data_IF_934908504173
#
_entry.id   IF_934908504173
#
_cell.length_a   1.000
_cell.length_b   1.000
_cell.length_c   1.000
_cell.angle_alpha   90.00
_cell.angle_beta   90.00
_cell.angle_gamma   90.00
#
_symmetry.space_group_name_H-M   'P 1'
#
loop_
_entity.id
_entity.type
_entity.pdbx_description
1 polymer ?
#
# COMPACT_ATOMS: atom_id res chain seq x y z
N UNK A 1 4.66 -39.32 -7.99
CA UNK A 1 4.17 -37.76 -7.96
C UNK A 1 3.27 -38.05 -9.00
N UNK A 2 3.72 -39.06 -10.22
CA UNK A 2 1.95 -39.09 -11.38
C UNK A 2 1.40 -40.34 -10.76
N UNK A 3 1.07 -41.30 -10.25
CA UNK A 3 0.27 -42.04 -9.82
C UNK A 3 -0.32 -40.89 -8.70
N UNK A 4 0.00 -40.32 -7.71
CA UNK A 4 -0.84 -39.23 -7.53
C UNK A 4 -1.79 -38.36 -7.74
N UNK A 5 -0.96 -37.62 -9.23
CA UNK A 5 -1.78 -36.47 -9.71
C UNK A 5 -3.14 -37.58 -10.79
N UNK A 6 -2.47 -38.57 -10.93
CA UNK A 6 -3.61 -39.43 -11.79
C UNK A 6 -5.00 -39.64 -10.50
N UNK A 7 -5.03 -40.40 -8.92
CA UNK A 7 -5.48 -40.15 -8.33
C UNK A 7 -5.87 -38.84 -8.05
N UNK A 8 -5.74 -37.70 -8.17
CA UNK A 8 -6.39 -36.23 -7.17
C UNK A 8 -6.96 -35.86 -8.77
N UNK A 9 -7.04 -36.68 -9.63
CA UNK A 9 -7.39 -35.99 -11.00
C UNK A 9 -7.19 -34.27 -11.56
N UNK A 10 -5.65 -34.48 -11.53
CA UNK A 10 -5.10 -33.25 -11.72
C UNK A 10 -4.89 -33.05 -13.43
N UNK A 11 -5.40 -32.76 -14.08
CA UNK A 11 -5.46 -33.01 -15.25
C UNK A 11 -4.04 -31.83 -16.18
N UNK A 12 -3.30 -31.12 -15.52
CA UNK A 12 -2.57 -29.90 -15.98
C UNK A 12 -1.34 -30.24 -15.72
N UNK A 13 -1.04 -31.66 -15.34
CA UNK A 13 0.49 -31.96 -15.81
C UNK A 13 0.68 -32.83 -16.72
N UNK A 14 0.43 -32.71 -17.95
CA UNK A 14 0.54 -33.82 -18.77
C UNK A 14 2.36 -33.26 -19.77
N UNK A 15 3.15 -34.06 -19.03
CA UNK A 15 4.45 -34.13 -19.75
C UNK A 15 5.84 -34.38 -19.07
N UNK A 16 6.82 -34.17 -19.30
CA UNK A 16 8.16 -34.07 -18.62
C UNK A 16 7.67 -32.39 -18.02
N UNK A 17 8.25 -32.37 -16.58
CA UNK A 17 8.06 -30.86 -16.29
C UNK A 17 9.51 -30.15 -16.97
N UNK A 18 8.62 -29.22 -17.77
CA UNK A 18 10.01 -28.16 -18.47
C UNK A 18 10.98 -27.50 -17.14
N UNK A 19 10.40 -27.04 -16.20
CA UNK A 19 10.58 -26.20 -14.88
C UNK A 19 12.21 -27.04 -14.29
N UNK A 20 11.94 -28.13 -14.94
CA UNK A 20 13.62 -28.76 -14.70
C UNK A 20 14.52 -27.91 -14.67
N UNK A 21 14.44 -27.53 -16.69
CA UNK A 21 15.63 -26.71 -16.76
C UNK A 21 15.51 -25.13 -16.43
N UNK A 22 14.83 -24.86 -15.85
CA UNK A 22 15.01 -23.27 -15.26
C UNK A 22 15.68 -23.31 -14.14
N UNK A 23 16.67 -21.99 -13.81
CA UNK A 23 17.66 -22.29 -13.00
C UNK A 23 17.05 -22.25 -11.82
N UNK A 24 17.27 -23.06 -10.48
CA UNK A 24 16.50 -22.92 -8.89
C UNK A 24 16.48 -22.05 -8.18
N UNK A 25 17.11 -20.51 -8.63
CA UNK A 25 16.89 -19.44 -8.24
C UNK A 25 15.73 -19.07 -8.84
N UNK A 26 15.58 -19.24 -9.84
CA UNK A 26 14.45 -18.34 -10.62
C UNK A 26 12.79 -19.00 -10.07
N UNK A 27 13.05 -20.53 -10.08
CA UNK A 27 11.97 -21.11 -9.46
C UNK A 27 11.55 -21.03 -8.16
N UNK A 28 12.94 -20.67 -7.31
CA UNK A 28 12.01 -20.32 -6.06
C UNK A 28 12.02 -18.75 -6.04
N UNK A 29 12.14 -17.56 -6.71
CA UNK A 29 11.80 -16.41 -7.13
C UNK A 29 10.44 -16.58 -7.38
N UNK A 30 10.35 -17.06 -8.71
CA UNK A 30 8.53 -17.20 -8.85
C UNK A 30 7.76 -18.10 -7.81
N UNK A 31 8.06 -19.34 -7.37
CA UNK A 31 7.44 -19.62 -5.61
C UNK A 31 7.49 -18.69 -4.68
N UNK A 32 8.22 -17.81 -4.48
CA UNK A 32 7.96 -17.05 -4.04
C UNK A 32 7.01 -16.28 -4.01
N UNK A 33 7.12 -15.49 -5.13
CA UNK A 33 5.97 -14.34 -5.44
C UNK A 33 4.61 -15.41 -5.46
N UNK A 34 3.92 -16.24 -5.74
CA UNK A 34 3.25 -16.68 -5.36
C UNK A 34 2.54 -16.80 -4.03
N UNK A 35 3.43 -17.39 -2.90
CA UNK A 35 3.01 -17.29 -1.61
C UNK A 35 3.19 -16.20 -1.02
N UNK A 36 3.70 -14.86 -1.67
CA UNK A 36 3.53 -13.62 -0.68
C UNK A 36 2.03 -13.03 -1.50
N UNK A 37 1.99 -13.43 -2.88
CA UNK A 37 0.25 -13.20 -3.35
C UNK A 37 -0.55 -13.66 -2.47
N UNK A 38 -0.24 -15.17 -1.90
CA UNK A 38 -1.50 -15.66 -1.47
C UNK A 38 -1.63 -15.25 0.31
N UNK A 39 -0.53 -15.04 1.00
CA UNK A 39 -0.18 -14.13 2.20
C UNK A 39 -0.65 -12.88 1.91
N UNK A 40 -0.41 -12.01 1.52
CA UNK A 40 -1.17 -10.55 0.89
C UNK A 40 -2.81 -10.32 1.00
N UNK A 41 -2.97 -11.68 0.09
CA UNK A 41 -4.59 -11.71 0.08
C UNK A 41 -5.47 -12.22 1.41
N UNK A 42 -4.64 -12.88 2.02
CA UNK A 42 -5.26 -13.55 3.57
C UNK A 42 -5.13 -12.02 4.31
N UNK A 43 -4.30 -11.18 4.52
CA UNK A 43 -4.06 -9.91 5.04
C UNK A 43 -5.05 -9.69 4.64
N UNK A 44 -5.10 -9.24 2.94
CA UNK A 44 -6.55 -7.86 2.61
C UNK A 44 -7.70 -8.51 3.23
N UNK A 45 -8.13 -9.61 2.88
CA UNK A 45 -9.69 -10.20 3.66
C UNK A 45 -9.59 -9.73 4.95
N UNK A 46 -8.76 -9.93 5.77
CA UNK A 46 -8.72 -9.42 7.16
C UNK A 46 -8.89 -8.08 7.01
N UNK A 47 -8.13 -7.27 6.31
CA UNK A 47 -8.33 -5.81 6.57
C UNK A 47 -9.83 -5.27 5.66
N UNK A 48 -9.82 -6.05 4.86
CA UNK A 48 -11.40 -5.67 4.44
C UNK A 48 -12.59 -5.99 5.35
N UNK A 49 -12.49 -7.12 5.87
CA UNK A 49 -13.64 -7.79 7.27
C UNK A 49 -13.57 -6.37 8.41
N UNK A 50 -12.12 -6.12 8.74
CA UNK A 50 -12.10 -5.29 9.96
C UNK A 50 -12.65 -3.83 9.61
N UNK A 51 -12.16 -3.35 8.23
CA UNK A 51 -12.34 -2.26 7.97
C UNK A 51 -13.80 -1.85 7.21
N UNK A 52 -14.47 -2.85 6.48
CA UNK A 52 -15.75 -2.66 6.13
C UNK A 52 -16.93 -1.23 6.65
N UNK A 53 -16.85 -1.43 7.88
CA UNK A 53 -17.84 0.05 8.36
C UNK A 53 -17.16 0.84 8.27
N UNK A 54 -15.72 1.18 8.76
CA UNK A 54 -15.45 2.32 8.31
C UNK A 54 -14.64 2.82 7.23
N UNK A 55 -15.07 2.11 5.86
CA UNK A 55 -14.89 2.08 4.72
C UNK A 55 -16.23 2.73 4.45
N UNK A 56 -16.53 2.24 4.73
CA UNK A 56 -18.48 2.99 4.24
C UNK A 56 -18.88 4.77 5.02
N UNK A 57 -18.15 4.57 5.99
CA UNK A 57 -17.96 5.65 7.00
C UNK A 57 -17.00 6.64 6.39
N UNK A 58 -16.01 6.25 5.66
CA UNK A 58 -14.52 7.35 5.05
C UNK A 58 -14.31 7.83 5.91
N UNK A 59 -14.22 9.84 5.99
CA UNK A 59 -13.99 10.69 7.53
C UNK A 59 -14.83 10.66 8.15
N UNK A 60 -15.93 9.94 8.33
CA UNK A 60 -16.72 9.61 9.20
C UNK A 60 -16.32 8.62 10.61
N UNK A 61 -15.64 7.79 10.27
CA UNK A 61 -14.98 6.55 11.06
C UNK A 61 -13.92 7.60 11.85
N UNK A 62 -14.51 7.45 13.08
CA UNK A 62 -13.57 8.03 14.09
C UNK A 62 -13.04 7.34 15.06
N UNK A 63 -12.00 7.62 15.96
CA UNK A 63 -11.55 7.07 16.97
C UNK A 63 -12.47 6.20 18.41
N UNK A 64 -14.03 7.08 18.07
CA UNK A 64 -14.71 6.85 19.08
C UNK A 64 -15.70 5.60 18.76
N UNK A 65 -15.50 5.49 17.30
CA UNK A 65 -16.02 4.22 16.52
C UNK A 65 -15.42 3.17 16.82
N UNK A 66 -16.28 1.93 17.63
CA UNK A 66 -16.17 0.74 17.90
C UNK A 66 -15.63 -0.07 17.03
N UNK A 67 -15.52 0.27 15.44
CA UNK A 67 -15.22 -0.26 14.33
C UNK A 67 -14.00 0.19 14.04
N UNK A 68 -13.45 1.39 14.53
CA UNK A 68 -12.20 1.68 14.47
C UNK A 68 -10.77 1.45 14.75
N UNK A 69 -10.85 1.04 16.08
CA UNK A 69 -9.66 -0.08 16.66
C UNK A 69 -9.25 -1.09 15.72
N UNK A 70 -10.41 -2.00 15.52
CA UNK A 70 -10.03 -3.30 14.95
C UNK A 70 -9.74 -3.08 13.27
N UNK A 71 -9.98 -2.05 12.87
CA UNK A 71 -9.80 -1.18 11.83
C UNK A 71 -8.22 -1.01 11.83
N UNK A 72 -7.70 -0.08 12.24
CA UNK A 72 -6.43 0.22 12.48
C UNK A 72 -5.42 -0.85 13.06
N UNK A 73 -5.95 -1.48 13.78
CA UNK A 73 -5.27 -2.37 14.08
C UNK A 73 -4.69 -4.36 12.60
N UNK A 74 -5.71 -3.85 11.96
CA UNK A 74 -5.89 -4.66 10.82
C UNK A 74 -5.15 -3.87 9.65
N UNK A 75 -5.19 -2.72 9.57
CA UNK A 75 -3.79 -2.00 9.30
C UNK A 75 -2.80 -2.04 9.14
N UNK A 76 -2.45 -1.84 10.63
CA UNK A 76 -1.00 -2.15 11.06
C UNK A 76 0.02 -3.28 10.82
N UNK A 77 -1.30 -4.68 10.73
CA UNK A 77 -0.60 -5.78 10.90
C UNK A 77 -0.36 -5.85 9.21
N UNK A 78 -1.68 -5.45 8.26
CA UNK A 78 -1.55 -5.75 6.78
C UNK A 78 0.22 -4.94 6.38
N UNK A 79 0.70 -3.90 7.01
CA UNK A 79 1.37 -3.21 6.75
C UNK A 79 2.70 -3.71 7.42
N UNK A 80 2.92 -4.32 8.67
CA UNK A 80 4.16 -5.06 9.12
C UNK A 80 4.19 -6.06 8.43
N UNK A 81 3.37 -7.10 7.63
CA UNK A 81 3.07 -8.36 6.95
C UNK A 81 3.85 -7.78 5.72
N UNK A 82 3.25 -6.52 5.03
CA UNK A 82 3.77 -5.96 3.74
C UNK A 82 5.38 -5.60 3.86
N UNK A 83 5.78 -5.22 4.70
CA UNK A 83 7.40 -4.40 5.16
C UNK A 83 7.93 -5.80 5.48
N UNK A 84 7.56 -6.80 5.88
CA UNK A 84 8.63 -8.08 5.83
C UNK A 84 8.74 -8.53 4.69
N UNK A 85 7.46 -8.59 4.00
CA UNK A 85 7.88 -9.18 2.58
C UNK A 85 8.74 -8.29 1.56
N UNK A 86 8.49 -7.37 1.65
CA UNK A 86 9.36 -6.69 0.66
C UNK A 86 10.59 -5.75 1.09
N UNK A 87 11.19 -6.08 2.36
CA UNK A 87 12.58 -6.54 2.39
C UNK A 87 13.16 -7.34 1.74
N UNK A 88 12.76 -8.91 1.79
CA UNK A 88 13.25 -10.15 1.05
C UNK A 88 13.10 -9.57 -0.31
N UNK A 89 11.90 -9.37 -0.77
CA UNK A 89 11.96 -8.89 -2.22
C UNK A 89 13.24 -7.61 -3.13
N UNK A 90 13.20 -6.83 -1.88
CA UNK A 90 14.58 -5.81 -1.81
C UNK A 90 15.50 -7.08 -2.20
N UNK A 91 16.14 -7.62 -1.78
CA UNK A 91 17.40 -8.65 -1.76
C UNK A 91 17.06 -9.45 -2.78
N UNK A 92 16.12 -9.92 -3.49
CA UNK A 92 16.16 -10.84 -4.45
C UNK A 92 16.05 -10.25 -5.41
N UNK A 93 15.73 -8.99 -5.74
CA UNK A 93 15.53 -8.20 -7.14
C UNK A 93 16.58 -7.64 -7.49
N UNK A 94 17.51 -7.41 -6.41
CA UNK A 94 18.89 -6.64 -6.15
C UNK A 94 19.61 -7.77 -7.22
N UNK A 95 19.55 -9.09 -6.21
CA UNK A 95 20.41 -10.50 -6.62
C UNK A 95 20.23 -10.35 -7.98
N UNK A 96 19.27 -10.52 -8.66
CA UNK A 96 18.54 -10.43 -9.95
C UNK A 96 18.89 -9.47 -11.14
N UNK A 97 19.02 -8.52 -10.41
CA UNK A 97 19.65 -7.11 -11.49
C UNK A 97 21.01 -7.86 -11.50
N UNK A 98 21.85 -8.29 -10.66
CA UNK A 98 23.16 -8.28 -11.06
C UNK A 98 23.84 -9.39 -11.81
N UNK A 99 22.68 -10.73 -11.86
CA UNK A 99 22.62 -11.38 -12.55
C UNK A 99 22.36 -11.05 -14.05
N UNK A 100 21.62 -10.66 -14.09
CA UNK A 100 21.19 -10.52 -15.76
C UNK A 100 22.12 -8.76 -16.09
N UNK A 101 22.42 -8.06 -15.44
CA UNK A 101 23.62 -7.27 -16.31
C UNK A 101 24.93 -8.67 -16.00
N UNK A 102 25.19 -9.30 -15.66
CA UNK A 102 26.17 -10.18 -15.85
C UNK A 102 25.67 -10.84 -17.14
N UNK A 103 24.57 -11.23 -17.13
CA UNK A 103 24.14 -11.59 -18.61
C UNK A 103 24.27 -10.91 -19.56
N UNK A 104 23.80 -9.81 -20.13
CA UNK A 104 24.08 -8.38 -20.39
C UNK A 104 25.56 -8.38 -21.47
N UNK A 105 26.24 -8.34 -20.51
CA UNK A 105 27.87 -8.71 -20.74
C UNK A 105 28.34 -9.20 -21.07
N UNK A 106 28.15 -10.63 -20.74
CA UNK A 106 28.19 -11.66 -22.09
C UNK A 106 27.78 -12.11 -22.96
N UNK A 107 26.62 -11.62 -23.00
CA UNK A 107 25.83 -11.58 -24.56
C UNK A 107 26.34 -10.66 -25.60
N UNK A 108 27.49 -9.81 -25.50
CA UNK A 108 28.53 -9.01 -26.20
C UNK A 108 29.88 -9.36 -26.15
N UNK A 109 30.03 -9.77 -25.30
CA UNK A 109 31.85 -10.46 -24.80
C UNK A 109 32.09 -11.09 -23.60
N UNK A 110 31.61 -12.85 -24.00
CA UNK A 110 31.46 -13.63 -23.48
C UNK A 110 33.24 -13.78 -21.78
N UNK A 111 34.46 -13.00 -22.56
CA UNK A 111 35.41 -12.73 -22.15
C UNK A 111 35.53 -11.97 -20.87
N UNK A 112 34.44 -11.17 -20.93
CA UNK A 112 34.50 -9.64 -19.89
C UNK A 112 33.63 -10.06 -17.99
N UNK A 113 33.14 -11.13 -18.05
CA UNK A 113 32.71 -11.73 -16.68
C UNK A 113 33.15 -11.93 -16.18
N UNK A 114 33.43 -11.28 -15.04
CA UNK A 114 33.88 -12.33 -13.50
C UNK A 114 32.61 -12.49 -12.88
N UNK A 115 32.75 -13.89 -11.92
CA UNK A 115 31.57 -13.86 -10.95
C UNK A 115 32.03 -13.42 -9.50
N UNK A 116 31.24 -12.49 -9.10
CA UNK A 116 31.50 -12.24 -7.24
C UNK A 116 31.57 -13.30 -6.41
N UNK A 117 31.12 -14.57 -7.16
CA UNK A 117 30.70 -15.87 -6.21
C UNK A 117 31.15 -17.00 -7.55
N UNK A 118 31.54 -18.46 -6.89
CA UNK A 118 31.79 -19.42 -8.26
C UNK A 118 30.84 -20.31 -7.79
N UNK A 119 29.63 -20.04 -6.75
CA UNK A 119 28.62 -20.82 -7.06
C UNK A 119 27.97 -21.40 -8.36
N UNK A 120 27.61 -22.75 -8.38
CA UNK A 120 27.06 -23.61 -10.24
C UNK A 120 25.75 -22.60 -10.05
N UNK A 121 25.26 -22.16 -9.13
CA UNK A 121 23.52 -21.78 -9.33
C UNK A 121 23.88 -20.12 -10.41
N UNK A 122 24.96 -19.50 -9.78
CA UNK A 122 25.18 -18.39 -10.34
C UNK A 122 25.07 -18.21 -11.69
N UNK A 123 26.46 -19.00 -12.36
CA UNK A 123 26.47 -19.31 -13.63
C UNK A 123 25.17 -19.97 -14.59
N UNK A 124 24.01 -21.13 -13.88
CA UNK A 124 23.34 -21.14 -14.47
C UNK A 124 22.37 -20.21 -15.00
N UNK A 125 21.75 -19.25 -13.87
CA UNK A 125 20.82 -18.28 -13.98
C UNK A 125 21.77 -17.16 -15.14
N UNK A 126 22.85 -17.10 -15.38
CA UNK A 126 23.50 -16.05 -16.28
C UNK A 126 23.26 -17.07 -17.43
N UNK A 127 23.60 -18.23 -17.98
CA UNK A 127 23.23 -18.45 -18.99
C UNK A 127 22.19 -19.07 -19.56
N UNK A 128 21.15 -19.30 -18.87
CA UNK A 128 19.77 -18.92 -18.39
C UNK A 128 19.25 -17.52 -19.24
N UNK A 129 19.58 -16.82 -18.66
CA UNK A 129 18.91 -15.18 -19.15
C UNK A 129 20.20 -14.87 -20.36
N UNK A 130 21.13 -14.80 -20.53
CA UNK A 130 21.84 -14.70 -21.73
C UNK A 130 20.84 -14.85 -23.03
N UNK A 131 20.67 -16.07 -23.56
CA UNK A 131 19.96 -16.05 -24.44
C UNK A 131 18.35 -15.45 -24.61
N UNK A 132 17.83 -15.42 -23.41
CA UNK A 132 16.45 -14.62 -23.41
C UNK A 132 16.59 -13.08 -23.66
N UNK A 133 18.11 -12.60 -23.22
CA UNK A 133 18.27 -10.93 -23.48
C UNK A 133 18.53 -10.86 -24.73
N UNK A 134 19.05 -12.10 -25.47
CA UNK A 134 19.39 -11.80 -27.12
C UNK A 134 17.96 -11.64 -27.47
N UNK A 135 16.96 -12.98 -27.47
CA UNK A 135 16.04 -12.75 -28.09
C UNK A 135 15.24 -11.83 -27.72
N UNK A 136 14.94 -10.94 -26.74
CA UNK A 136 14.05 -9.90 -26.21
C UNK A 136 14.66 -8.67 -27.31
N UNK A 137 16.22 -8.64 -27.05
CA UNK A 137 16.56 -7.53 -28.28
C UNK A 137 16.30 -7.56 -29.92
N UNK A 138 16.53 -9.23 -30.18
CA UNK A 138 16.24 -9.50 -31.46
C UNK A 138 14.71 -8.73 -32.12
N UNK A 139 13.17 -9.32 -30.97
CA UNK A 139 12.21 -8.91 -30.88
C UNK A 139 11.82 -7.85 -31.07
N UNK A 140 12.33 -6.91 -30.10
CA UNK A 140 12.13 -5.53 -30.45
C UNK A 140 12.75 -5.07 -31.75
N UNK A 141 13.74 -5.57 -32.19
CA UNK A 141 14.13 -5.17 -33.23
C UNK A 141 13.12 -5.32 -34.69
N UNK A 142 12.53 -6.59 -34.12
CA UNK A 142 11.61 -6.65 -35.23
C UNK A 142 10.55 -5.68 -35.45
N UNK A 143 9.83 -5.30 -33.73
CA UNK A 143 8.83 -4.18 -34.07
C UNK A 143 9.88 -2.88 -34.42
N UNK A 144 10.93 -2.50 -33.85
CA UNK A 144 11.66 -1.04 -34.51
C UNK A 144 11.31 -1.12 -35.78
N UNK A 145 11.59 -2.27 -36.64
CA UNK A 145 11.70 -2.30 -38.55
C UNK A 145 9.84 -2.49 -39.29
N UNK A 146 9.20 -2.60 -38.18
CA UNK A 146 8.05 -2.48 -38.28
C UNK A 146 7.24 -1.67 -38.70
N UNK A 147 7.21 -0.93 -37.40
CA UNK A 147 7.01 0.62 -37.37
C UNK A 147 6.79 1.58 -38.23
N UNK A 148 5.98 2.53 -38.88
CA UNK A 148 5.60 3.34 -39.83
C UNK A 148 6.71 4.89 -39.82
N UNK A 149 7.75 4.86 -38.99
CA UNK A 149 7.77 6.07 -38.28
C UNK A 149 8.44 5.56 -37.25
N UNK A 150 9.99 7.02 -36.55
CA UNK A 150 10.39 7.28 -35.63
C UNK A 150 9.11 7.40 -34.22
N UNK A 151 8.95 6.55 -33.74
CA UNK A 151 8.13 6.49 -32.43
C UNK A 151 9.59 7.18 -31.40
N UNK A 152 9.27 8.59 -30.97
CA UNK A 152 10.15 9.40 -29.85
C UNK A 152 10.66 7.58 -28.96
N UNK A 153 11.74 7.79 -29.18
CA UNK A 153 12.83 6.70 -28.47
C UNK A 153 13.25 7.48 -27.11
N UNK A 154 12.51 7.44 -26.18
CA UNK A 154 13.04 7.89 -24.69
C UNK A 154 14.06 6.93 -24.53
N UNK A 155 15.02 7.44 -23.84
CA UNK A 155 16.45 6.62 -24.01
C UNK A 155 16.39 5.33 -22.58
N UNK A 156 15.41 6.20 -22.11
CA UNK A 156 14.80 5.21 -20.68
C UNK A 156 13.88 3.95 -20.82
N UNK A 157 13.34 3.58 -21.89
CA UNK A 157 12.82 2.19 -22.01
C UNK A 157 13.81 1.23 -21.44
N UNK A 158 12.69 0.06 -20.60
CA UNK A 158 13.80 -1.01 -20.16
C UNK A 158 13.80 -2.15 -21.46
N UNK A 159 15.01 -2.29 -21.83
CA UNK A 159 15.50 -2.61 -23.12
C UNK A 159 15.01 -4.04 -23.29
N UNK A 160 14.03 -4.73 -22.22
CA UNK A 160 13.36 -6.08 -22.04
C UNK A 160 12.85 -6.26 -20.80
N UNK A 161 11.12 -6.54 -21.02
CA UNK A 161 10.26 -6.91 -19.73
C UNK A 161 11.61 -7.99 -18.60
N UNK A 162 12.22 -8.68 -19.07
CA UNK A 162 13.43 -9.60 -18.45
C UNK A 162 14.43 -8.81 -17.42
N UNK A 163 14.50 -7.26 -17.85
CA UNK A 163 15.74 -6.73 -16.77
C UNK A 163 15.67 -6.56 -15.60
N UNK A 164 14.57 -6.87 -15.30
CA UNK A 164 14.04 -6.77 -14.13
C UNK A 164 13.21 -7.98 -13.13
N UNK A 165 13.55 -8.37 -12.19
CA UNK A 165 12.97 -9.08 -11.43
C UNK A 165 11.48 -9.22 -11.40
N UNK A 166 10.67 -8.17 -11.19
CA UNK A 166 9.46 -7.66 -11.50
C UNK A 166 9.26 -7.80 -12.69
N UNK A 167 9.79 -7.46 -13.85
CA UNK A 167 9.17 -7.74 -15.49
C UNK A 167 9.80 -8.97 -15.58
N UNK A 168 10.25 -9.74 -15.34
CA UNK A 168 10.35 -11.27 -14.95
C UNK A 168 8.90 -12.19 -14.53
N UNK A 169 9.05 -11.92 -12.86
CA UNK A 169 7.56 -12.35 -12.25
C UNK A 169 6.44 -12.00 -13.26
N UNK A 170 6.33 -10.94 -14.07
CA UNK A 170 5.17 -10.41 -14.71
C UNK A 170 4.83 -11.50 -16.07
N UNK A 171 6.02 -11.54 -16.37
CA UNK A 171 6.14 -12.39 -17.83
C UNK A 171 5.85 -13.61 -17.37
N UNK A 172 6.33 -14.30 -16.25
CA UNK A 172 6.30 -16.10 -16.35
C UNK A 172 5.20 -16.40 -15.54
N UNK A 173 4.56 -15.78 -14.21
CA UNK A 173 3.52 -16.16 -13.93
C UNK A 173 2.70 -15.38 -14.22
N UNK A 174 2.75 -13.78 -14.71
CA UNK A 174 1.23 -13.67 -14.33
C UNK A 174 0.91 -12.73 -13.54
N UNK A 175 -0.61 -12.65 -13.36
CA UNK A 175 -1.37 -12.02 -11.82
C UNK A 175 -1.31 -13.26 -11.38
N UNK A 176 -0.42 -13.70 -10.46
CA UNK A 176 -0.20 -15.08 -9.60
C UNK A 176 -1.05 -15.20 -8.29
N UNK A 177 -2.66 -14.57 -8.56
CA UNK A 177 -3.50 -14.78 -7.60
C UNK A 177 -3.20 -12.91 -6.09
N UNK A 178 -2.50 -11.92 -6.74
CA UNK A 178 -2.27 -11.01 -6.11
C UNK A 178 -4.09 -10.33 -6.60
N UNK A 179 -5.00 -9.63 -5.68
CA UNK A 179 -5.99 -9.18 -5.56
C UNK A 179 -5.94 -7.85 -6.49
N UNK A 180 -5.23 -6.84 -5.30
CA UNK A 180 -5.71 -5.58 -6.11
C UNK A 180 -4.39 -5.10 -6.38
N UNK A 181 -3.17 -5.40 -5.05
CA UNK A 181 -1.79 -4.42 -5.59
C UNK A 181 -1.25 -5.81 -6.39
N UNK A 182 -0.87 -5.92 -7.47
CA UNK A 182 -0.47 -6.95 -8.37
C UNK A 182 1.00 -6.51 -8.93
N UNK A 183 1.33 -5.34 -8.94
CA UNK A 183 2.52 -4.89 -9.71
C UNK A 183 3.35 -4.88 -9.05
N UNK A 184 4.88 -5.85 -9.71
CA UNK A 184 6.31 -5.78 -8.12
C UNK A 184 6.92 -4.45 -8.79
N UNK A 185 6.67 -3.84 -9.78
CA UNK A 185 6.99 -2.24 -9.89
C UNK A 185 6.93 -1.29 -8.93
N UNK A 186 7.55 -0.17 -8.90
CA UNK A 186 6.95 0.84 -7.86
C UNK A 186 6.72 2.15 -8.73
N UNK A 187 6.87 1.89 -10.40
CA UNK A 187 6.81 2.94 -10.86
C UNK A 187 6.22 2.66 -12.48
N UNK A 188 4.96 2.76 -13.19
CA UNK A 188 3.97 2.44 -14.07
C UNK A 188 5.00 2.33 -15.11
N UNK A 189 5.16 1.16 -16.14
CA UNK A 189 5.84 1.21 -17.40
C UNK A 189 7.35 0.76 -16.74
N UNK A 190 7.41 0.35 -15.17
CA UNK A 190 9.17 0.14 -15.12
C UNK A 190 9.95 1.14 -15.00
N UNK A 191 9.53 2.31 -14.91
CA UNK A 191 10.44 3.39 -15.43
C UNK A 191 11.33 3.53 -13.67
N UNK A 192 12.42 3.67 -14.33
CA UNK A 192 13.70 3.96 -13.51
C UNK A 192 13.52 5.48 -12.78
N UNK A 193 13.54 6.38 -13.37
CA UNK A 193 13.41 7.79 -13.34
C UNK A 193 12.75 8.46 -12.03
N UNK A 194 13.52 8.91 -11.19
CA UNK A 194 12.44 9.84 -9.95
C UNK A 194 11.41 10.62 -10.25
N UNK A 195 11.29 10.95 -11.56
CA UNK A 195 10.36 11.76 -12.40
C UNK A 195 9.08 10.69 -12.38
N UNK A 196 9.01 9.65 -12.36
CA UNK A 196 8.70 8.67 -13.18
C UNK A 196 6.61 8.45 -12.54
N UNK A 197 5.95 7.68 -13.17
CA UNK A 197 4.50 8.14 -12.29
C UNK A 197 4.59 7.10 -11.28
N UNK A 198 4.25 7.19 -10.29
CA UNK A 198 3.99 5.91 -9.23
C UNK A 198 2.89 4.77 -9.46
N UNK A 199 3.11 4.05 -9.48
CA UNK A 199 1.87 2.61 -9.60
C UNK A 199 0.66 2.29 -7.93
N UNK A 200 -0.17 2.55 -8.61
CA UNK A 200 -1.25 2.60 -7.40
C UNK A 200 -1.84 0.85 -7.49
N UNK A 201 -0.87 0.04 -8.34
CA UNK A 201 -0.90 -0.92 -8.19
C UNK A 201 -0.22 -1.59 -7.35
N UNK A 202 1.02 -1.42 -6.92
CA UNK A 202 2.35 -1.57 -6.59
C UNK A 202 2.00 -2.54 -5.20
N UNK A 203 2.89 -3.74 -5.58
CA UNK A 203 2.40 -5.14 -4.40
C UNK A 203 2.66 -4.43 -3.19
N UNK A 204 3.79 -4.26 -2.55
CA UNK A 204 4.32 -3.47 -1.08
C UNK A 204 4.03 -2.45 -0.49
N UNK A 205 2.66 -1.85 -1.74
CA UNK A 205 2.55 -0.57 -0.93
C UNK A 205 1.64 -0.66 0.52
N UNK A 206 1.95 0.25 1.34
CA UNK A 206 1.78 -0.02 2.99
C UNK A 206 -0.05 -0.81 3.56
N UNK A 207 -0.84 0.07 2.29
CA UNK A 207 -2.21 -0.44 2.27
C UNK A 207 -2.73 -0.01 0.78
N UNK A 208 -3.94 -0.73 0.44
CA UNK A 208 -4.38 -0.25 -0.68
C UNK A 208 -4.80 0.89 -0.72
N UNK A 209 -5.05 1.84 -1.70
CA UNK A 209 -5.70 3.39 -2.07
C UNK A 209 -6.89 3.34 -0.98
N UNK A 210 -7.66 2.25 -1.22
CA UNK A 210 -9.40 2.73 -0.80
C UNK A 210 -9.06 2.36 1.07
N UNK A 211 -8.28 2.28 1.54
CA UNK A 211 -7.75 1.88 2.90
C UNK A 211 -7.10 3.21 3.32
N UNK A 212 -6.78 4.00 2.43
CA UNK A 212 -5.70 5.07 3.20
C UNK A 212 -6.70 6.01 4.36
N UNK A 213 -7.75 6.64 4.21
CA UNK A 213 -8.74 7.27 5.27
C UNK A 213 -9.52 6.20 5.96
N UNK A 214 -9.52 4.80 6.09
CA UNK A 214 -10.24 3.62 6.84
C UNK A 214 -9.31 3.57 7.78
N UNK A 215 -8.13 3.71 7.54
CA UNK A 215 -6.66 3.19 8.37
C UNK A 215 -6.27 4.72 9.10
N UNK A 216 -6.45 5.72 8.56
CA UNK A 216 -6.07 7.03 9.40
C UNK A 216 -6.74 7.46 10.74
N UNK A 217 -8.38 6.46 10.73
CA UNK A 217 -8.73 6.52 12.46
C UNK A 217 -8.61 8.05 12.76
N UNK A 218 -8.48 9.11 12.44
CA UNK A 218 -7.82 9.97 12.74
C UNK A 218 -9.03 10.96 13.58
N UNK A 219 -8.07 11.86 14.87
CA UNK A 219 -8.86 12.26 15.95
C UNK A 219 -9.66 13.36 15.64
N UNK A 220 -10.51 13.12 14.53
CA UNK A 220 -11.85 13.90 13.93
C UNK A 220 -12.91 14.26 15.33
N UNK A 221 -12.41 14.86 16.26
CA UNK A 221 -13.72 15.20 17.61
C UNK A 221 -14.64 15.81 16.30
N UNK A 222 -15.41 15.08 16.33
CA UNK A 222 -16.72 15.38 15.68
C UNK A 222 -16.91 16.72 15.51
N UNK A 223 -16.66 17.46 14.98
CA UNK A 223 -16.74 19.31 14.91
C UNK A 223 -17.95 19.46 15.60
N UNK A 224 -17.39 19.56 17.23
CA UNK A 224 -18.94 20.34 17.36
C UNK A 224 -19.45 21.35 16.95
N UNK A 225 -20.72 21.47 16.92
CA UNK A 225 -21.75 21.63 16.31
C UNK A 225 -21.21 23.82 16.64
N UNK A 226 -20.94 24.04 15.92
CA UNK A 226 -19.72 25.53 16.11
C UNK A 226 -19.97 25.83 17.85
N UNK A 227 -19.38 25.67 18.65
CA UNK A 227 -19.36 26.00 19.98
C UNK A 227 -19.90 27.84 20.05
N UNK A 228 -20.69 28.59 19.84
CA UNK A 228 -21.06 29.59 20.18
C UNK A 228 -19.47 29.99 20.92
N UNK A 229 -18.74 31.55 20.01
CA UNK A 229 -17.46 32.05 20.97
C UNK A 229 -18.08 32.43 22.42
N UNK A 230 -17.35 31.84 22.93
CA UNK A 230 -16.99 31.96 24.74
C UNK A 230 -16.59 33.32 24.84
N UNK A 231 -17.65 34.10 24.31
CA UNK A 231 -17.96 35.82 25.28
C UNK A 231 -16.90 35.92 26.90
N UNK A 232 -16.20 36.88 26.46
CA UNK A 232 -15.48 37.19 27.92
C UNK A 232 -16.71 37.01 29.42
N UNK A 233 -16.14 36.80 30.28
CA UNK A 233 -17.18 36.36 31.65
C UNK A 233 -17.81 38.14 31.84
N UNK A 234 -16.71 39.38 31.52
CA UNK A 234 -17.05 40.49 31.39
C UNK A 234 -17.77 41.11 30.80
N UNK A 235 -17.97 40.64 29.88
CA UNK A 235 -18.90 41.31 28.48
C UNK A 235 -20.16 40.48 28.65
N UNK A 236 -19.98 39.58 29.23
CA UNK A 236 -21.32 38.81 29.36
C UNK A 236 -22.39 40.17 30.28
N UNK A 237 -21.65 39.98 31.68
CA UNK A 237 -21.85 40.76 33.02
C UNK A 237 -22.39 42.00 32.31
N UNK A 238 -21.59 42.73 32.00
CA UNK A 238 -21.65 43.81 31.10
C UNK A 238 -22.68 44.43 30.23
N UNK A 239 -23.24 43.17 29.38
CA UNK A 239 -24.70 43.21 28.87
C UNK A 239 -26.25 43.09 29.74
N UNK A 240 -25.68 42.24 30.61
CA UNK A 240 -26.69 41.66 31.90
C UNK A 240 -26.76 43.43 32.62
N UNK A 241 -25.64 43.65 32.75
CA UNK A 241 -25.75 45.01 33.90
C UNK A 241 -26.76 46.43 32.79
N UNK A 242 -26.12 46.32 31.29
CA UNK A 242 -27.21 47.44 30.47
C UNK A 242 -28.40 46.96 30.51
N UNK A 243 -29.01 45.39 30.09
CA UNK A 243 -30.10 45.58 30.06
C UNK A 243 -31.33 45.10 31.07
N UNK A 244 -30.34 45.48 32.59
CA UNK A 244 -30.89 45.42 33.42
C UNK A 244 -31.12 47.28 34.02
N UNK A 245 -30.93 48.15 33.01
CA UNK A 245 -30.96 49.66 33.52
C UNK A 245 -30.37 49.66 34.83
N UNK A 246 -28.63 48.91 34.70
CA UNK A 246 -27.98 49.00 35.78
C UNK A 246 -28.65 48.55 37.03
N UNK A 247 -29.07 47.16 37.09
CA UNK A 247 -29.85 46.81 38.02
C UNK A 247 -30.85 47.06 38.67
N UNK A 248 -31.33 48.00 38.06
CA UNK A 248 -33.00 48.46 38.38
C UNK A 248 -33.98 47.61 38.29
N UNK A 249 -33.57 46.69 36.89
CA UNK A 249 -34.98 46.59 36.26
C UNK A 249 -34.66 44.66 36.55
N UNK A 250 -36.11 43.97 36.36
CA UNK A 250 -35.58 42.78 36.71
C UNK A 250 -35.06 42.01 35.44
N UNK A 251 -34.13 40.39 35.49
CA UNK A 251 -33.96 39.81 34.30
C UNK A 251 -34.27 38.64 34.69
N UNK A 252 -35.09 38.16 34.07
CA UNK A 252 -35.48 36.47 33.51
C UNK A 252 -36.10 35.95 34.97
N UNK A 253 -36.82 36.86 35.19
CA UNK A 253 -38.06 37.25 36.23
C UNK A 253 -37.58 37.10 38.07
N UNK A 254 -35.92 37.56 38.16
CA UNK A 254 -35.11 38.11 39.50
C UNK A 254 -35.01 39.14 39.73
N UNK A 255 -36.14 39.52 40.80
CA UNK A 255 -36.54 41.11 41.34
C UNK A 255 -35.33 41.07 42.18
N UNK A 256 -35.43 42.67 42.11
CA UNK A 256 -34.21 43.15 43.35
C UNK A 256 -35.11 42.98 44.51
N UNK A 257 -34.47 42.17 45.54
CA UNK A 257 -35.02 42.45 46.76
C UNK A 257 -35.10 43.82 46.93
N UNK A 258 -36.79 43.64 47.70
CA UNK A 258 -37.16 45.26 48.79
C UNK A 258 -37.06 44.97 50.11
N UNK A 259 -36.13 44.77 50.82
CA UNK A 259 -36.36 45.38 52.35
C UNK A 259 -36.81 46.30 52.65
N UNK A 260 -38.46 46.16 52.63
CA UNK A 260 -38.86 47.31 53.20
C UNK A 260 -40.35 46.66 54.11
N UNK A 261 -39.94 46.70 55.68
CA UNK A 261 -40.59 46.74 56.89
C UNK A 261 -41.55 45.41 57.25
N UNK A 262 -40.85 44.51 57.91
CA UNK A 262 -41.68 43.63 58.87
C UNK A 262 -40.85 43.08 59.90
N UNK A 263 -41.52 44.22 61.21
CA UNK A 263 -41.38 44.26 62.18
C UNK A 263 -42.07 43.35 62.52
N UNK A 264 -41.32 42.26 63.38
CA UNK A 264 -41.69 41.07 63.75
C UNK A 264 -40.90 40.86 65.53
N UNK A 265 -42.15 41.70 66.53
CA UNK A 265 -42.31 41.79 67.97
C UNK A 265 -42.09 40.13 68.37
N UNK A 266 -40.40 40.22 69.38
CA UNK A 266 -40.79 39.23 70.30
C UNK A 266 -41.00 39.42 71.50
N UNK A 267 -41.79 38.88 72.17
CA UNK A 267 -42.24 38.85 73.91
C UNK A 267 -41.31 37.92 73.86
N UNK A 268 -40.95 38.67 75.55
CA UNK A 268 -40.73 37.90 76.93
C UNK A 268 -41.05 36.67 77.44
N UNK A 269 -40.24 36.33 77.22
CA UNK A 269 -40.10 34.79 78.70
C UNK A 269 -38.60 34.70 79.35
#
# INVERSE_FOLDING_TARGET
MRCAIKEGKIHNCDGIPIEDYIPQRLRWMTEWAEWYCKAQKKQYDTLDTACKACRSKGEDCTKVDSDCTPCKKACDNYKKVVDEWEKQWNEISYKYLILYEQAKTTSTNASRTVFLDAGPDYQQVVDFLTPIHKASIAARNRVKRAAPGPTEITAAAPNTPYSSAAGYIHQEIGNVGCNVQTQFCEKKHGDTTPTGENNTKYTFKQHPLDYEKACGCEDRIKEKVPKPPKEKPCDIVEEIYKRSNGGKDAINSCYRKNYNGLKLYFESV
#
